data_IF_532274895152
#
_entry.id   IF_532274895152
#
_cell.length_a   1.000
_cell.length_b   1.000
_cell.length_c   1.000
_cell.angle_alpha   90.00
_cell.angle_beta   90.00
_cell.angle_gamma   90.00
#
_symmetry.space_group_name_H-M   'P 1'
#
loop_
_entity.id
_entity.type
_entity.pdbx_description
1 polymer ?
#
# COMPACT_ATOMS: atom_id res chain seq x y z
N UNK A 1 -57.80 -16.17 0.72
CA UNK A 1 -58.56 -16.48 -0.79
C UNK A 1 -57.32 -15.90 -1.80
N UNK A 2 -57.38 -17.03 -2.68
CA UNK A 2 -55.93 -16.33 -3.72
C UNK A 2 -56.25 -15.33 -4.88
N UNK A 3 -55.36 -14.75 -5.33
CA UNK A 3 -55.25 -14.26 -6.71
C UNK A 3 -56.02 -13.07 -7.21
N UNK A 4 -54.89 -11.85 -8.27
CA UNK A 4 -54.55 -12.50 -9.53
C UNK A 4 -53.51 -11.25 -9.54
N UNK A 5 -52.38 -11.74 -10.34
CA UNK A 5 -51.38 -10.94 -11.05
C UNK A 5 -52.00 -10.67 -12.34
N UNK A 6 -51.94 -9.55 -12.87
CA UNK A 6 -51.48 -8.94 -14.04
C UNK A 6 -51.74 -7.55 -14.47
N UNK A 7 -50.99 -7.05 -15.35
CA UNK A 7 -50.29 -7.49 -16.45
C UNK A 7 -49.51 -6.06 -17.08
N UNK A 8 -47.92 -5.50 -17.10
CA UNK A 8 -47.26 -4.65 -17.96
C UNK A 8 -47.52 -5.34 -19.24
N UNK A 9 -48.39 -4.04 -20.12
CA UNK A 9 -47.86 -4.24 -21.83
C UNK A 9 -47.76 -3.04 -22.49
N UNK A 10 -46.85 -3.12 -23.00
CA UNK A 10 -45.70 -1.86 -23.98
C UNK A 10 -46.69 -1.43 -25.03
N UNK A 11 -46.65 -0.37 -25.58
CA UNK A 11 -46.63 0.76 -26.70
C UNK A 11 -46.67 1.87 -26.55
N UNK A 12 -45.63 2.58 -26.87
CA UNK A 12 -44.70 2.90 -28.04
C UNK A 12 -45.51 3.56 -29.06
N UNK A 13 -44.47 4.58 -29.61
CA UNK A 13 -45.08 5.49 -30.44
C UNK A 13 -45.96 6.92 -30.63
N UNK A 14 -45.78 7.69 -31.35
CA UNK A 14 -45.45 8.15 -31.89
C UNK A 14 -44.74 10.00 -31.85
N UNK A 15 -43.55 9.84 -32.78
CA UNK A 15 -42.89 11.69 -32.59
C UNK A 15 -44.00 12.81 -33.30
N UNK A 16 -43.81 14.15 -32.52
CA UNK A 16 -44.27 14.80 -33.54
C UNK A 16 -43.12 16.03 -33.31
N UNK A 17 -42.88 16.04 -34.25
CA UNK A 17 -41.29 17.56 -34.77
C UNK A 17 -41.84 18.61 -34.11
N UNK A 18 -40.96 19.35 -33.31
CA UNK A 18 -41.14 20.21 -33.51
C UNK A 18 -39.19 21.26 -33.54
N UNK A 19 -38.73 22.04 -34.36
CA UNK A 19 -37.36 22.30 -34.28
C UNK A 19 -37.12 23.34 -33.46
N UNK A 20 -36.35 23.33 -32.87
CA UNK A 20 -35.13 24.29 -31.90
C UNK A 20 -34.07 23.61 -31.63
N UNK A 21 -33.34 24.04 -32.20
CA UNK A 21 -31.62 24.08 -32.06
C UNK A 21 -31.44 23.10 -30.89
N UNK A 22 -30.09 21.87 -31.44
CA UNK A 22 -29.17 21.03 -30.95
C UNK A 22 -28.68 21.91 -30.11
N UNK A 23 -28.65 21.98 -28.70
CA UNK A 23 -27.86 22.70 -27.61
C UNK A 23 -27.96 20.81 -26.81
N UNK A 24 -27.13 20.36 -27.41
CA UNK A 24 -27.11 18.90 -26.57
C UNK A 24 -26.63 19.65 -25.39
N UNK A 25 -27.55 19.74 -24.62
CA UNK A 25 -26.50 19.29 -22.99
C UNK A 25 -25.68 18.30 -22.75
N UNK A 26 -24.82 17.81 -23.50
CA UNK A 26 -23.89 16.95 -23.07
C UNK A 26 -23.67 17.55 -21.35
N UNK A 27 -24.30 16.60 -20.98
CA UNK A 27 -23.59 16.31 -19.14
C UNK A 27 -22.17 16.06 -19.19
N UNK A 28 -21.41 17.23 -19.55
CA UNK A 28 -20.04 16.71 -19.20
C UNK A 28 -20.10 16.48 -17.58
N UNK A 29 -20.26 15.17 -17.50
CA UNK A 29 -19.82 14.35 -16.06
C UNK A 29 -18.54 14.81 -15.68
N UNK A 30 -18.46 15.42 -14.12
CA UNK A 30 -17.29 16.29 -14.14
C UNK A 30 -15.64 15.17 -14.36
N UNK A 31 -15.42 15.66 -15.18
CA UNK A 31 -14.22 15.05 -15.59
C UNK A 31 -13.06 14.89 -14.78
N UNK A 32 -13.03 13.02 -14.59
CA UNK A 32 -12.42 13.55 -12.74
C UNK A 32 -10.64 13.07 -12.82
N UNK A 33 -10.42 14.40 -12.43
CA UNK A 33 -9.39 14.87 -12.34
C UNK A 33 -8.12 14.07 -11.40
N UNK A 34 -7.35 13.33 -12.48
CA UNK A 34 -6.79 11.87 -12.24
C UNK A 34 -6.40 12.82 -10.57
N UNK A 35 -6.73 11.88 -9.13
CA UNK A 35 -5.98 12.10 -7.72
C UNK A 35 -4.33 12.37 -7.82
N UNK A 36 -3.96 13.38 -8.02
CA UNK A 36 -2.27 13.58 -7.16
C UNK A 36 -1.78 12.24 -7.46
N UNK A 37 -0.59 11.78 -7.74
CA UNK A 37 0.72 11.18 -7.31
C UNK A 37 0.85 10.87 -5.83
N UNK A 38 1.16 10.29 -5.61
CA UNK A 38 1.27 9.89 -3.80
C UNK A 38 1.97 8.77 -3.47
N UNK A 39 3.40 9.21 -3.16
CA UNK A 39 3.93 7.76 -2.32
C UNK A 39 3.76 7.72 -0.64
N UNK A 40 3.80 6.18 -0.48
CA UNK A 40 3.81 6.22 1.10
C UNK A 40 4.49 5.04 1.09
N UNK A 41 6.06 5.40 2.06
CA UNK A 41 6.53 4.47 2.52
C UNK A 41 6.27 3.76 2.94
N UNK A 42 6.17 2.59 3.27
CA UNK A 42 5.59 1.17 4.19
C UNK A 42 6.97 0.18 4.56
N UNK A 43 7.13 -0.05 6.08
CA UNK A 43 8.18 -0.67 6.61
C UNK A 43 7.93 -1.67 7.48
N UNK A 44 8.69 -2.45 8.32
CA UNK A 44 8.68 -3.25 9.25
C UNK A 44 9.68 -3.79 9.64
N UNK A 45 9.72 -4.31 11.23
CA UNK A 45 10.60 -5.54 11.64
C UNK A 45 9.88 -6.40 12.75
N UNK A 46 10.14 -7.34 11.83
CA UNK A 46 9.50 -8.56 12.23
C UNK A 46 10.28 -10.10 12.75
N UNK A 47 10.09 -10.53 13.98
CA UNK A 47 10.75 -11.47 14.44
C UNK A 47 9.83 -13.08 13.85
N UNK A 48 10.63 -14.13 13.52
CA UNK A 48 10.21 -14.99 12.89
C UNK A 48 10.86 -16.37 13.24
N UNK A 49 10.10 -17.24 13.63
CA UNK A 49 10.90 -18.58 13.88
C UNK A 49 10.73 -19.57 12.66
N UNK A 50 12.23 -19.78 12.50
CA UNK A 50 12.56 -20.84 11.33
C UNK A 50 12.01 -22.21 11.04
N UNK A 51 11.12 -21.98 10.35
CA UNK A 51 10.53 -24.05 9.89
C UNK A 51 11.35 -24.86 9.40
N UNK A 52 11.22 -25.97 9.47
CA UNK A 52 12.00 -27.14 9.20
C UNK A 52 12.07 -27.21 7.56
N UNK A 53 13.37 -26.80 6.96
CA UNK A 53 13.93 -26.56 5.36
C UNK A 53 13.89 -25.58 5.41
N UNK A 54 13.79 -24.73 6.06
CA UNK A 54 14.32 -22.77 5.81
C UNK A 54 15.75 -22.65 5.75
N UNK A 55 16.93 -21.88 5.70
CA UNK A 55 17.87 -21.57 5.84
C UNK A 55 18.41 -21.51 7.46
N UNK A 56 17.15 -20.97 8.12
CA UNK A 56 17.20 -20.72 9.59
C UNK A 56 16.36 -22.24 10.63
N UNK A 57 16.36 -23.18 10.04
CA UNK A 57 15.76 -24.06 10.52
C UNK A 57 16.16 -24.44 12.49
N UNK A 58 14.89 -24.18 12.84
CA UNK A 58 15.33 -24.17 14.39
C UNK A 58 15.69 -22.85 15.24
N UNK A 59 16.52 -21.91 14.48
CA UNK A 59 16.74 -20.84 15.13
C UNK A 59 15.56 -19.36 14.55
N UNK A 60 15.95 -18.33 15.75
CA UNK A 60 14.62 -17.13 15.39
C UNK A 60 15.67 -16.43 14.72
N UNK A 61 15.01 -15.92 13.89
CA UNK A 61 15.65 -15.00 12.48
C UNK A 61 14.42 -13.67 12.44
N UNK A 62 15.43 -12.48 12.38
CA UNK A 62 14.60 -10.98 12.37
C UNK A 62 15.00 -10.43 10.83
N UNK A 63 13.68 -10.22 10.19
CA UNK A 63 13.20 -9.21 8.80
C UNK A 63 13.15 -7.89 8.85
N UNK A 64 13.88 -7.15 8.44
CA UNK A 64 13.53 -5.68 8.20
C UNK A 64 13.17 -5.72 7.06
N UNK A 65 12.50 -4.64 7.11
CA UNK A 65 12.40 -4.24 5.48
C UNK A 65 11.22 -2.58 5.13
N UNK A 66 11.97 -2.53 3.94
CA UNK A 66 10.55 -1.23 3.69
C UNK A 66 10.36 -1.46 1.69
N UNK A 67 9.73 -0.85 1.95
CA UNK A 67 9.06 -0.95 0.67
C UNK A 67 8.32 0.75 0.23
N UNK A 68 7.84 1.19 -1.16
CA UNK A 68 6.76 1.96 -1.73
C UNK A 68 5.43 1.53 -2.23
N UNK A 69 4.21 2.02 -1.85
CA UNK A 69 3.58 1.91 -2.78
C UNK A 69 3.28 3.12 -3.35
N UNK A 70 2.29 3.57 -4.64
CA UNK A 70 1.58 4.68 -4.88
C UNK A 70 0.29 4.32 -4.13
N UNK A 71 -0.39 5.14 -3.65
CA UNK A 71 -1.41 5.79 -2.86
C UNK A 71 -2.15 6.56 -3.65
N UNK A 72 -1.78 7.15 -4.43
CA UNK A 72 -2.54 8.22 -5.49
C UNK A 72 -3.07 7.79 -7.07
N UNK A 73 -3.44 8.52 -7.19
CA UNK A 73 -4.15 8.26 -8.27
C UNK A 73 -3.79 8.78 -9.84
N UNK A 74 -2.34 8.84 -9.91
CA UNK A 74 -1.19 9.13 -10.98
C UNK A 74 -0.53 7.91 -11.15
N UNK A 75 0.45 7.72 -11.64
CA UNK A 75 1.56 6.91 -12.00
C UNK A 75 2.70 7.88 -11.65
N UNK A 76 3.17 7.04 -10.78
CA UNK A 76 4.52 8.00 -10.45
C UNK A 76 5.91 7.40 -11.04
N UNK A 77 7.07 8.36 -11.19
CA UNK A 77 8.16 7.55 -12.31
C UNK A 77 8.96 7.97 -11.50
N UNK A 78 10.38 7.28 -12.25
CA UNK A 78 11.72 7.38 -11.42
C UNK A 78 11.64 7.44 -9.68
N UNK A 79 10.79 6.28 -9.07
CA UNK A 79 10.58 6.70 -7.96
C UNK A 79 11.88 5.84 -7.30
N UNK A 80 12.55 6.11 -6.23
CA UNK A 80 13.45 5.89 -5.67
C UNK A 80 13.35 5.66 -3.97
N UNK A 81 13.53 4.63 -3.42
CA UNK A 81 13.55 4.05 -1.72
C UNK A 81 15.21 4.06 -1.27
N UNK A 82 15.05 4.52 -0.70
CA UNK A 82 16.88 4.92 0.36
C UNK A 82 16.40 4.67 1.84
N UNK A 83 16.97 3.45 2.01
CA UNK A 83 17.33 3.44 3.85
C UNK A 83 18.60 4.63 3.79
N UNK A 84 18.13 5.12 5.47
CA UNK A 84 19.36 5.85 5.85
C UNK A 84 20.49 5.06 6.04
N UNK A 85 21.73 5.59 5.74
CA UNK A 85 23.11 5.10 5.75
C UNK A 85 23.23 3.29 5.24
N UNK A 86 22.26 2.85 4.01
CA UNK A 86 22.19 1.87 3.66
C UNK A 86 21.80 1.67 2.28
N UNK A 87 20.98 0.59 1.77
CA UNK A 87 20.82 0.44 0.21
C UNK A 87 19.56 1.54 -0.23
N UNK A 88 20.04 1.81 -1.52
CA UNK A 88 18.96 2.52 -2.78
C UNK A 88 18.44 1.48 -3.76
N UNK A 89 17.23 1.10 -3.91
CA UNK A 89 16.40 1.14 -5.11
C UNK A 89 15.75 1.93 -5.90
N UNK A 90 15.83 1.81 -6.96
CA UNK A 90 15.42 3.07 -7.80
C UNK A 90 14.21 1.98 -8.70
N UNK A 91 13.04 2.14 -9.62
CA UNK A 91 12.37 1.65 -10.25
C UNK A 91 11.64 2.95 -10.87
N UNK A 92 11.48 2.46 -12.65
CA UNK A 92 11.22 3.12 -13.01
C UNK A 92 9.45 3.97 -13.45
N UNK A 93 9.09 3.01 -12.91
CA UNK A 93 7.43 4.12 -12.39
C UNK A 93 6.44 2.65 -11.29
N UNK A 94 5.77 3.32 -10.97
CA UNK A 94 4.68 2.90 -9.83
C UNK A 94 3.39 2.79 -10.24
N UNK A 95 2.92 2.29 -10.57
CA UNK A 95 1.32 2.90 -11.28
C UNK A 95 0.13 2.55 -9.60
N UNK A 96 -1.02 3.68 -10.13
CA UNK A 96 -2.18 3.58 -8.68
C UNK A 96 -2.16 2.18 -8.12
N UNK A 97 -1.70 2.31 -7.00
CA UNK A 97 -2.04 0.73 -5.84
C UNK A 97 -1.25 0.12 -6.06
N UNK A 98 0.06 0.10 -6.81
CA UNK A 98 1.15 -0.72 -7.05
C UNK A 98 2.59 -0.63 -5.59
N UNK A 99 3.10 -1.92 -5.50
CA UNK A 99 4.26 -1.53 -4.92
C UNK A 99 5.22 -1.89 -5.40
N UNK A 100 6.45 -1.12 -4.91
CA UNK A 100 7.99 -1.79 -5.18
C UNK A 100 7.74 -3.06 -4.87
N UNK A 101 7.24 -3.46 -3.85
CA UNK A 101 7.14 -5.34 -4.03
C UNK A 101 6.75 -6.12 -4.58
N UNK A 102 7.28 -7.18 -5.12
CA UNK A 102 6.59 -8.02 -6.18
C UNK A 102 6.76 -9.33 -5.48
N UNK A 103 5.59 -10.28 -5.99
CA UNK A 103 5.64 -11.57 -5.61
C UNK A 103 6.82 -12.26 -6.52
N UNK A 104 7.61 -13.22 -5.76
CA UNK A 104 8.62 -13.84 -6.62
C UNK A 104 8.28 -15.12 -6.64
N UNK A 105 7.84 -15.73 -7.69
CA UNK A 105 7.89 -17.22 -7.80
C UNK A 105 8.25 -18.77 -7.54
N UNK A 106 9.89 -18.05 -7.86
CA UNK A 106 10.34 -19.03 -6.84
C UNK A 106 10.58 -19.59 -5.94
N UNK A 107 10.77 -18.47 -4.83
CA UNK A 107 10.89 -18.12 -3.97
C UNK A 107 9.09 -18.39 -2.74
N UNK A 108 8.72 -18.11 -3.59
CA UNK A 108 7.26 -18.52 -3.39
C UNK A 108 6.77 -17.24 -1.82
N UNK A 109 7.45 -16.02 -2.30
CA UNK A 109 7.28 -15.05 -0.98
C UNK A 109 6.62 -13.64 -1.96
N UNK A 110 6.46 -12.34 -1.10
CA UNK A 110 6.75 -11.03 -1.87
C UNK A 110 8.23 -10.88 -1.22
N UNK A 111 9.16 -10.29 -2.23
CA UNK A 111 10.34 -9.51 -2.38
C UNK A 111 10.04 -8.30 -1.94
N UNK A 112 10.85 -7.68 -1.00
CA UNK A 112 10.46 -6.33 -0.74
C UNK A 112 11.85 -5.69 -1.02
N UNK A 113 11.70 -4.43 -1.59
CA UNK A 113 12.91 -4.03 -2.64
C UNK A 113 14.46 -3.81 -1.16
N UNK A 114 13.99 -3.59 -0.25
CA UNK A 114 15.10 -3.64 1.00
C UNK A 114 14.45 -4.35 2.05
N UNK A 115 15.26 -5.52 2.31
CA UNK A 115 15.01 -6.37 2.47
C UNK A 115 16.43 -6.75 3.64
N UNK A 116 16.46 -7.06 4.87
CA UNK A 116 17.99 -7.89 5.47
C UNK A 116 16.78 -9.06 6.61
N UNK A 117 17.80 -9.73 6.44
CA UNK A 117 17.53 -11.18 7.40
C UNK A 117 18.81 -11.32 8.38
N UNK A 118 18.62 -11.20 9.54
CA UNK A 118 19.80 -11.83 10.48
C UNK A 118 19.38 -12.51 11.31
N UNK A 119 20.20 -13.69 11.88
CA UNK A 119 20.15 -14.65 13.20
C UNK A 119 19.82 -13.69 14.63
N UNK A 120 18.77 -14.18 15.30
CA UNK A 120 18.50 -13.90 16.59
C UNK A 120 17.31 -12.79 16.26
N UNK A 121 16.87 -12.41 17.54
CA UNK A 121 15.81 -11.78 17.25
C UNK A 121 16.18 -10.07 18.13
N UNK A 122 17.11 -9.35 18.03
CA UNK A 122 17.71 -8.34 18.76
C UNK A 122 16.51 -6.66 18.58
N UNK A 123 16.60 -5.62 19.40
CA UNK A 123 16.36 -4.59 19.11
C UNK A 123 17.24 -3.58 17.77
N UNK A 124 15.93 -3.51 16.49
CA UNK A 124 16.66 -2.73 16.04
C UNK A 124 15.87 -1.56 15.56
N UNK A 125 16.12 -0.77 14.52
CA UNK A 125 15.46 -0.09 13.65
C UNK A 125 16.05 0.20 12.12
N UNK A 126 14.33 0.44 11.69
CA UNK A 126 15.39 0.68 9.91
C UNK A 126 14.55 1.84 9.44
N UNK A 127 14.86 2.71 8.82
CA UNK A 127 14.70 3.98 8.53
C UNK A 127 14.66 4.45 7.18
N UNK A 128 13.96 5.30 6.41
CA UNK A 128 14.63 5.55 5.24
C UNK A 128 13.08 7.02 4.27
N UNK A 129 13.59 6.78 3.10
CA UNK A 129 12.71 8.14 2.60
C UNK A 129 12.43 7.94 1.03
N UNK A 130 11.36 8.15 0.36
CA UNK A 130 11.05 8.29 -1.20
C UNK A 130 10.83 9.20 -1.66
N UNK A 131 11.18 9.29 -2.59
CA UNK A 131 10.74 10.52 -3.68
C UNK A 131 10.38 10.29 -5.45
N UNK A 132 10.19 10.95 -6.08
CA UNK A 132 10.10 10.64 -7.29
C UNK A 132 10.07 11.63 -7.99
N UNK A 133 9.56 11.60 -9.72
CA UNK A 133 10.08 12.81 -10.33
C UNK A 133 8.25 13.92 -10.63
N UNK A 134 7.42 13.46 -10.07
CA UNK A 134 5.97 13.72 -9.75
C UNK A 134 5.91 14.32 -8.50
N UNK A 135 4.90 15.48 -8.42
CA UNK A 135 4.45 15.89 -7.26
C UNK A 135 4.06 14.81 -6.59
N UNK A 136 4.11 15.48 -4.89
CA UNK A 136 4.20 14.35 -3.73
C UNK A 136 4.29 14.68 -2.57
N UNK A 137 3.31 14.83 -1.86
CA UNK A 137 3.18 14.72 -0.42
C UNK A 137 4.17 14.00 0.39
N UNK A 138 5.60 15.22 1.06
CA UNK A 138 6.54 14.77 1.37
C UNK A 138 6.14 14.30 2.64
N UNK A 139 4.67 14.09 3.45
CA UNK A 139 4.32 13.67 4.86
C UNK A 139 4.51 12.17 4.66
N UNK A 140 3.96 11.77 3.52
CA UNK A 140 3.84 10.38 3.63
C UNK A 140 4.98 9.54 3.08
N UNK A 141 6.63 10.51 2.92
CA UNK A 141 7.74 9.94 1.92
C UNK A 141 8.90 9.54 3.08
N UNK A 142 8.64 9.57 4.06
CA UNK A 142 9.87 9.04 5.37
C UNK A 142 9.03 8.33 6.62
N UNK A 143 10.13 7.31 6.60
CA UNK A 143 9.63 6.60 7.66
C UNK A 143 10.68 5.66 8.40
N UNK A 144 9.58 5.17 9.88
CA UNK A 144 10.58 4.70 10.92
C UNK A 144 10.29 3.84 11.31
N UNK A 145 10.88 2.76 11.67
CA UNK A 145 10.26 1.43 11.92
C UNK A 145 11.09 0.74 12.96
N UNK A 146 10.63 0.76 14.35
CA UNK A 146 11.66 -0.04 15.60
C UNK A 146 11.05 -1.33 15.99
N UNK A 147 11.80 -2.76 16.33
CA UNK A 147 11.51 -3.23 17.06
C UNK A 147 11.40 -2.64 18.48
N UNK A 148 10.07 -2.65 18.74
CA UNK A 148 9.69 -3.11 20.57
C UNK A 148 10.14 -4.10 21.29
N UNK A 149 11.34 -4.50 21.41
CA UNK A 149 11.46 -5.69 22.34
C UNK A 149 11.06 -4.63 23.50
N UNK A 150 9.85 -5.44 24.41
CA UNK A 150 9.44 -5.30 25.50
C UNK A 150 10.02 -6.26 26.03
N UNK A 151 11.54 -5.69 26.93
CA UNK A 151 11.97 -6.44 27.66
C UNK A 151 10.80 -6.76 28.89
N UNK A 152 10.15 -7.93 29.36
CA UNK A 152 8.94 -8.04 30.34
C UNK A 152 9.69 -7.05 31.20
N UNK A 153 8.41 -5.63 31.74
CA UNK A 153 9.15 -5.17 32.56
C UNK A 153 9.29 -6.16 33.93
N UNK A 154 10.35 -5.55 34.44
CA UNK A 154 10.86 -6.54 35.66
C UNK A 154 9.79 -6.75 36.47
N UNK A 155 9.37 -8.12 36.41
CA UNK A 155 7.86 -8.51 37.14
C UNK A 155 7.00 -7.69 38.44
N UNK A 156 8.43 -7.41 38.95
CA UNK A 156 8.47 -6.43 39.95
C UNK A 156 8.28 -4.81 40.50
N UNK A 157 8.04 -4.74 38.68
CA UNK A 157 8.01 -2.78 38.20
C UNK A 157 6.40 -2.84 37.49
N UNK A 158 5.02 -2.05 38.53
CA UNK A 158 4.22 -2.40 37.63
C UNK A 158 4.16 -0.62 36.16
N UNK A 159 4.17 -1.16 35.58
CA UNK A 159 3.35 -0.62 34.43
C UNK A 159 2.90 1.22 34.65
N UNK A 160 3.78 2.22 34.23
CA UNK A 160 3.75 3.49 34.43
C UNK A 160 2.12 3.50 33.90
N UNK A 161 1.46 3.90 34.80
CA UNK A 161 0.28 4.49 34.24
C UNK A 161 -0.29 5.84 33.53
N UNK A 162 -0.62 5.17 32.34
CA UNK A 162 -1.28 5.93 30.98
C UNK A 162 -0.86 5.53 29.89
N UNK A 163 -0.84 4.64 29.64
CA UNK A 163 -0.96 3.92 28.07
C UNK A 163 -2.04 3.40 27.58
N UNK A 164 -3.02 3.96 26.99
CA UNK A 164 -4.25 3.31 26.68
C UNK A 164 -4.18 3.80 25.10
#
# INVERSE_FOLDING_TARGET
MRNTKANWRAGLIAAAASTTMAVSAAVAAPAQAASPGELQIRGGIECHFGQKGSTWNNLWYQVRWMTVVNIGGTTMRNVTLQEINGPRVTVREIKPGQSMSHWNNKTKRWQRPIETRWTGCVPTSISGYTWGDTYDDLGNNFGFWRTDIQRPANPNVPPPAGSS
#
